data_IF_416819515997
#
_entry.id   IF_416819515997
#
_cell.length_a   1.000
_cell.length_b   1.000
_cell.length_c   1.000
_cell.angle_alpha   90.00
_cell.angle_beta   90.00
_cell.angle_gamma   90.00
#
_symmetry.space_group_name_H-M   'P 1'
#
loop_
_entity.id
_entity.type
_entity.pdbx_description
1 polymer ?
#
# COMPACT_ATOMS: atom_id res chain seq x y z
N UNK A 1 6.76 -8.94 11.53
CA UNK A 1 7.18 -7.74 10.71
C UNK A 1 6.12 -7.65 9.86
N UNK A 2 4.67 -6.19 9.83
CA UNK A 2 3.56 -6.36 8.71
C UNK A 2 4.27 -5.67 7.26
N UNK A 3 5.13 -6.38 6.60
CA UNK A 3 5.30 -5.90 5.49
C UNK A 3 5.77 -4.84 5.04
N UNK A 4 6.82 -3.84 6.88
CA UNK A 4 7.10 -3.02 6.99
C UNK A 4 8.27 -2.57 7.46
N UNK A 5 9.24 -2.19 7.13
CA UNK A 5 10.99 -1.48 7.23
C UNK A 5 10.87 -0.39 7.45
N UNK A 6 12.31 -0.56 8.34
CA UNK A 6 12.74 0.75 9.15
C UNK A 6 13.78 1.94 8.38
N UNK A 7 13.13 2.62 7.51
CA UNK A 7 14.19 3.09 6.53
C UNK A 7 14.46 4.35 7.35
N UNK A 8 16.49 4.66 7.35
CA UNK A 8 17.15 5.90 7.68
C UNK A 8 17.13 7.21 6.37
N UNK A 9 16.58 7.88 6.46
CA UNK A 9 16.70 9.20 5.76
C UNK A 9 17.30 10.44 5.81
N UNK A 10 17.83 10.92 5.58
CA UNK A 10 18.09 13.02 6.14
C UNK A 10 17.19 13.70 5.67
N UNK A 11 16.98 14.35 6.45
CA UNK A 11 16.46 15.96 5.79
C UNK A 11 17.36 16.82 5.94
N UNK A 12 17.43 17.95 5.18
CA UNK A 12 18.10 19.15 4.70
C UNK A 12 16.89 19.89 4.45
N UNK A 13 18.27 20.97 5.11
CA UNK A 13 17.28 22.83 5.27
C UNK A 13 18.74 23.37 5.10
N UNK A 14 18.64 24.86 4.19
CA UNK A 14 18.92 25.87 4.59
C UNK A 14 18.70 27.13 5.06
N UNK A 15 19.17 27.73 6.17
CA UNK A 15 19.19 28.69 6.78
C UNK A 15 19.87 29.86 6.67
N UNK A 16 19.59 30.92 6.12
CA UNK A 16 20.05 32.10 6.43
C UNK A 16 19.93 33.06 7.93
N UNK A 17 21.43 33.28 8.74
CA UNK A 17 21.01 33.99 9.54
C UNK A 17 22.03 35.33 9.23
N UNK A 18 21.26 36.50 9.94
CA UNK A 18 21.36 37.60 9.73
C UNK A 18 22.69 37.95 10.55
N UNK A 19 23.67 38.25 10.39
CA UNK A 19 24.89 38.32 11.00
C UNK A 19 24.75 39.59 12.07
N UNK A 20 25.13 39.83 13.54
CA UNK A 20 25.32 41.24 14.19
C UNK A 20 25.83 42.68 13.73
N UNK A 21 25.21 43.33 13.47
CA UNK A 21 25.75 44.76 13.17
C UNK A 21 26.83 45.15 11.94
N UNK A 22 26.07 44.88 10.58
CA UNK A 22 27.54 45.31 9.50
C UNK A 22 27.78 43.91 9.39
N UNK A 23 27.78 42.87 9.77
CA UNK A 23 28.49 41.70 8.60
C UNK A 23 27.38 40.68 8.00
N UNK A 24 27.29 41.08 6.14
CA UNK A 24 26.18 40.14 5.24
C UNK A 24 26.08 38.40 5.83
N UNK A 25 24.68 38.68 5.97
CA UNK A 25 23.82 36.83 5.94
C UNK A 25 25.06 35.83 5.81
N UNK A 26 25.01 35.42 6.75
CA UNK A 26 25.36 33.89 6.31
C UNK A 26 24.30 32.74 6.48
N UNK A 27 25.00 31.88 5.39
CA UNK A 27 24.09 30.74 4.86
C UNK A 27 24.49 29.34 5.28
N UNK A 28 24.02 28.83 6.01
CA UNK A 28 23.96 27.17 6.89
C UNK A 28 22.92 26.25 6.56
N UNK A 29 23.58 25.34 6.21
CA UNK A 29 23.21 23.71 5.84
C UNK A 29 23.02 23.21 6.83
N UNK A 30 21.58 22.77 7.59
CA UNK A 30 21.27 21.92 8.32
C UNK A 30 20.80 20.76 8.19
N UNK A 31 21.61 19.28 8.46
CA UNK A 31 20.90 18.23 8.00
C UNK A 31 20.62 17.08 9.09
N UNK A 32 19.59 16.76 9.67
CA UNK A 32 19.04 15.95 10.45
C UNK A 32 18.58 14.72 10.12
N UNK A 33 19.34 13.82 10.78
CA UNK A 33 18.59 11.93 9.96
C UNK A 33 17.62 11.98 10.55
N UNK A 34 16.38 11.32 10.57
CA UNK A 34 15.22 10.93 10.23
C UNK A 34 15.00 9.25 10.12
N UNK A 35 14.21 8.74 10.85
CA UNK A 35 13.79 7.40 10.54
C UNK A 35 12.34 7.23 10.45
N UNK A 36 11.73 6.93 9.46
CA UNK A 36 10.51 6.13 9.06
C UNK A 36 10.02 4.94 8.60
N UNK A 37 9.09 4.44 8.87
CA UNK A 37 8.27 2.88 8.82
C UNK A 37 7.82 2.97 7.20
N UNK A 38 8.43 1.85 6.43
CA UNK A 38 8.02 2.49 4.96
C UNK A 38 7.67 0.54 4.91
N UNK A 39 6.96 0.78 3.45
CA UNK A 39 6.48 -0.37 3.14
C UNK A 39 7.31 -1.12 1.78
N UNK A 40 7.45 -2.47 2.00
CA UNK A 40 8.23 -3.49 1.00
C UNK A 40 8.22 -3.30 0.14
N UNK A 41 8.79 -2.22 -0.94
CA UNK A 41 8.83 -2.29 -2.30
C UNK A 41 8.56 -3.49 -2.96
N UNK A 42 7.37 -3.37 -4.50
CA UNK A 42 7.30 -4.62 -5.17
C UNK A 42 6.99 -5.80 -4.64
N UNK A 43 6.66 -5.98 -2.97
CA UNK A 43 6.27 -7.19 -2.25
C UNK A 43 4.96 -7.77 -2.99
N UNK A 44 4.89 -9.11 -3.30
CA UNK A 44 3.62 -9.59 -3.24
C UNK A 44 2.26 -9.02 -2.48
N UNK A 45 1.13 -8.66 -2.82
CA UNK A 45 0.27 -8.63 -1.47
C UNK A 45 -0.20 -9.86 -0.91
N UNK A 46 -0.26 -11.00 -1.78
CA UNK A 46 -0.76 -12.14 -0.61
C UNK A 46 0.42 -12.64 0.16
N UNK A 47 1.70 -12.06 -0.03
CA UNK A 47 2.44 -12.46 1.21
C UNK A 47 2.06 -11.23 2.06
N UNK A 48 2.33 -9.89 1.97
CA UNK A 48 2.36 -8.60 2.42
C UNK A 48 1.32 -9.26 3.37
N UNK A 49 -0.09 -9.78 3.16
CA UNK A 49 -1.28 -9.93 3.78
C UNK A 49 -0.82 -11.05 4.77
N UNK A 50 -0.39 -12.35 4.57
CA UNK A 50 0.28 -13.42 5.48
C UNK A 50 1.62 -12.66 6.18
N UNK A 51 2.26 -11.74 6.42
CA UNK A 51 3.09 -11.35 7.29
C UNK A 51 2.48 -10.27 8.29
N UNK A 52 0.98 -10.22 7.95
CA UNK A 52 0.77 -9.22 8.89
C UNK A 52 0.61 -10.00 10.34
N UNK A 53 1.03 -8.92 11.34
CA UNK A 53 0.63 -9.24 12.61
C UNK A 53 -0.59 -9.85 12.99
N UNK A 54 -1.71 -9.46 12.48
CA UNK A 54 -3.30 -9.93 12.98
C UNK A 54 -3.17 -11.73 12.78
N UNK A 55 -2.24 -12.14 12.02
CA UNK A 55 -1.97 -13.34 11.93
C UNK A 55 -1.19 -14.42 12.76
N UNK A 56 -0.16 -13.52 13.72
CA UNK A 56 0.49 -14.20 14.07
C UNK A 56 0.16 -14.19 15.66
N UNK A 57 0.06 -15.24 16.33
CA UNK A 57 -0.15 -15.11 17.77
C UNK A 57 1.43 -14.64 18.83
N UNK A 58 1.18 -14.09 19.10
CA UNK A 58 2.51 -13.15 20.07
C UNK A 58 3.13 -14.06 21.15
N UNK A 59 2.55 -15.02 21.55
CA UNK A 59 2.89 -16.19 22.52
C UNK A 59 3.53 -17.19 22.07
N UNK A 60 3.59 -17.94 21.13
CA UNK A 60 3.98 -18.57 20.22
C UNK A 60 4.75 -18.71 19.58
N UNK A 61 4.59 -16.97 18.61
CA UNK A 61 5.32 -16.65 17.29
C UNK A 61 4.97 -17.67 16.00
N UNK A 62 4.11 -18.23 15.89
CA UNK A 62 3.17 -19.47 15.44
C UNK A 62 2.77 -18.04 13.72
N UNK A 63 2.01 -18.51 12.51
CA UNK A 63 1.25 -17.78 12.06
C UNK A 63 0.40 -19.13 11.78
N UNK A 64 -1.01 -18.06 12.13
CA UNK A 64 -2.08 -18.68 12.19
C UNK A 64 -2.76 -18.33 10.48
N UNK A 65 -2.14 -18.23 9.47
CA UNK A 65 -2.37 -17.65 8.14
C UNK A 65 -2.77 -18.71 7.58
N UNK A 66 -4.47 -18.55 7.55
CA UNK A 66 -5.16 -19.30 6.52
C UNK A 66 -5.90 -18.65 5.87
N UNK A 67 -5.99 -18.94 4.18
CA UNK A 67 -7.38 -18.59 3.46
C UNK A 67 -8.31 -18.47 3.96
N UNK A 68 -8.94 -19.65 4.48
CA UNK A 68 -10.50 -19.47 5.31
C UNK A 68 -10.95 -18.37 6.49
N UNK A 69 -9.56 -18.04 7.29
CA UNK A 69 -9.25 -17.70 8.53
C UNK A 69 -9.21 -15.86 7.78
N UNK A 70 -8.03 -15.67 6.74
CA UNK A 70 -8.15 -14.13 6.20
C UNK A 70 -9.88 -13.50 5.64
N UNK A 71 -10.57 -14.20 4.87
CA UNK A 71 -11.71 -14.24 4.33
C UNK A 71 -12.71 -14.01 5.20
N UNK A 72 -12.48 -14.27 6.77
CA UNK A 72 -13.71 -14.15 7.89
C UNK A 72 -14.01 -12.42 7.81
N UNK A 73 -15.36 -12.30 8.08
CA UNK A 73 -15.17 -11.01 8.02
C UNK A 73 -14.59 -9.73 8.98
N UNK A 74 -13.95 -10.12 10.29
CA UNK A 74 -13.04 -9.82 11.21
C UNK A 74 -11.72 -9.04 10.19
N UNK A 75 -11.02 -10.39 10.31
CA UNK A 75 -9.97 -10.39 9.34
C UNK A 75 -10.25 -9.57 8.04
N UNK A 76 -10.94 -9.80 7.34
CA UNK A 76 -10.87 -8.75 5.99
C UNK A 76 -10.71 -7.59 6.16
N UNK A 77 -11.58 -6.89 7.54
CA UNK A 77 -11.69 -5.78 7.77
C UNK A 77 -10.78 -5.27 8.24
N UNK A 78 -9.45 -5.92 8.77
CA UNK A 78 -8.24 -5.51 9.42
C UNK A 78 -7.58 -5.37 8.57
N UNK A 79 -7.30 -6.59 7.43
CA UNK A 79 -6.63 -6.59 6.31
C UNK A 79 -6.71 -5.27 5.32
N UNK A 80 -7.89 -4.81 4.93
CA UNK A 80 -8.23 -3.76 4.33
C UNK A 80 -7.97 -2.35 5.18
N UNK A 81 -7.68 -2.45 6.54
CA UNK A 81 -7.02 -0.99 6.79
C UNK A 81 -6.16 -1.00 6.98
N UNK A 82 -5.26 -2.25 6.44
CA UNK A 82 -3.68 -1.77 6.35
C UNK A 82 -3.14 -1.58 4.79
N UNK A 83 -3.88 -2.19 4.23
CA UNK A 83 -3.70 -2.25 2.64
C UNK A 83 -4.46 -0.90 2.10
N UNK A 84 -5.56 -0.70 2.52
CA UNK A 84 -6.35 0.80 2.15
C UNK A 84 -5.44 1.99 1.45
N UNK A 85 -5.41 2.47 0.82
CA UNK A 85 -4.53 3.44 -0.30
C UNK A 85 -3.34 2.72 -0.68
N UNK A 86 -2.68 2.18 -0.60
CA UNK A 86 -1.34 1.53 -0.73
C UNK A 86 -1.78 1.38 -2.51
N UNK A 87 -0.61 1.61 -3.47
CA UNK A 87 -0.55 1.35 -4.70
C UNK A 87 -0.09 0.28 -4.80
N UNK A 88 -0.78 -0.53 -6.25
CA UNK A 88 -0.62 -1.79 -6.43
C UNK A 88 -0.10 -1.64 -8.04
N UNK A 89 0.91 -2.52 -8.58
CA UNK A 89 0.81 -2.87 -9.82
C UNK A 89 0.50 -4.26 -9.92
N UNK A 90 -0.43 -4.46 -11.41
CA UNK A 90 -0.53 -5.67 -12.04
C UNK A 90 1.08 -6.39 -12.50
N UNK A 91 0.82 -7.42 -12.44
CA UNK A 91 1.91 -8.20 -12.68
C UNK A 91 1.75 -9.05 -14.10
N UNK A 92 0.64 -8.82 -14.61
CA UNK A 92 0.32 -9.26 -15.54
C UNK A 92 -0.42 -8.14 -16.64
N UNK A 93 -0.37 -8.39 -17.98
CA UNK A 93 -1.00 -7.49 -18.99
C UNK A 93 -0.34 -6.28 -19.23
N UNK A 94 -0.59 -5.04 -19.21
CA UNK A 94 -0.07 -3.68 -19.71
C UNK A 94 0.51 -2.86 -18.26
N UNK A 95 0.51 -4.33 -16.76
CA UNK A 95 1.64 -3.57 -15.66
C UNK A 95 0.71 -2.40 -15.24
N UNK A 96 -0.60 -1.95 -15.42
CA UNK A 96 -1.00 -0.63 -14.53
C UNK A 96 -0.83 -0.88 -13.10
N UNK A 97 -0.80 0.31 -12.87
CA UNK A 97 -0.94 0.57 -10.96
C UNK A 97 -2.18 1.13 -10.84
N UNK A 98 -2.46 1.29 -10.04
CA UNK A 98 -3.64 1.39 -9.44
C UNK A 98 -4.21 1.73 -7.60
N UNK A 99 -4.65 2.62 -7.07
CA UNK A 99 -4.61 2.55 -5.37
C UNK A 99 -6.09 1.67 -5.17
N UNK A 100 -5.99 0.30 -3.92
CA UNK A 100 -6.35 -0.34 -3.32
C UNK A 100 -7.76 0.62 -2.99
N UNK A 101 -8.71 0.54 -2.78
CA UNK A 101 -10.26 0.86 -2.35
C UNK A 101 -10.48 0.39 -1.48
N UNK A 102 -10.92 -0.60 -1.82
CA UNK A 102 -11.70 -1.99 -1.25
C UNK A 102 -11.48 -3.30 -1.50
N UNK A 103 -11.97 -4.44 -0.73
CA UNK A 103 -11.80 -6.01 -0.93
C UNK A 103 -13.59 -6.32 -1.39
N UNK A 104 -13.12 -6.93 -2.53
CA UNK A 104 -14.36 -6.82 -3.61
C UNK A 104 -14.93 -8.62 -3.00
N UNK A 105 -16.06 -9.03 -4.36
CA UNK A 105 -16.55 -10.51 -3.30
C UNK A 105 -15.66 -11.05 -3.89
N UNK A 106 -15.83 -12.99 -3.53
CA UNK A 106 -14.40 -13.47 -4.04
C UNK A 106 -14.56 -13.65 -5.40
N UNK A 107 -13.54 -13.63 -6.22
CA UNK A 107 -13.07 -13.82 -7.67
C UNK A 107 -14.08 -14.89 -8.04
N UNK A 108 -14.46 -16.25 -7.45
CA UNK A 108 -15.49 -16.87 -8.27
C UNK A 108 -17.21 -16.58 -8.42
N UNK A 109 -17.30 -15.54 -7.64
CA UNK A 109 -19.20 -14.93 -7.32
C UNK A 109 -19.26 -13.81 -8.63
N UNK A 110 -17.46 -13.45 -8.73
CA UNK A 110 -18.17 -12.18 -9.77
C UNK A 110 -18.17 -12.07 -11.48
N UNK A 111 -19.26 -11.29 -11.26
CA UNK A 111 -19.96 -11.34 -12.79
C UNK A 111 -19.44 -10.54 -13.61
N UNK A 112 -18.24 -10.09 -14.54
CA UNK A 112 -18.16 -9.43 -14.99
C UNK A 112 -18.80 -9.09 -16.24
N UNK A 113 -19.78 -7.55 -16.02
CA UNK A 113 -21.10 -7.53 -17.44
C UNK A 113 -19.01 -7.20 -18.31
N UNK A 114 -19.02 -7.85 -19.38
CA UNK A 114 -18.59 -7.65 -20.47
C UNK A 114 -19.35 -7.23 -21.40
N UNK A 115 -19.22 -5.29 -21.96
CA UNK A 115 -20.04 -5.05 -22.95
C UNK A 115 -20.17 -5.67 -24.10
N UNK A 116 -20.93 -6.93 -24.16
CA UNK A 116 -21.15 -7.41 -25.44
C UNK A 116 -22.32 -5.94 -26.64
N UNK A 117 -21.71 -5.42 -27.13
CA UNK A 117 -22.41 -4.85 -27.92
C UNK A 117 -23.67 -5.57 -28.33
N UNK A 118 -25.12 -4.73 -27.52
CA UNK A 118 -26.40 -5.13 -27.79
C UNK A 118 -26.48 -5.45 -29.85
N UNK A 119 -26.77 -6.57 -30.16
CA UNK A 119 -27.53 -6.84 -31.39
C UNK A 119 -28.65 -6.26 -31.78
N UNK A 120 -28.14 -5.23 -32.44
CA UNK A 120 -29.60 -4.02 -32.90
C UNK A 120 -30.01 -5.31 -33.81
N UNK A 121 -30.98 -5.88 -33.03
CA UNK A 121 -32.41 -6.34 -34.11
C UNK A 121 -32.89 -6.04 -34.95
N UNK A 122 -32.37 -6.44 -36.07
CA UNK A 122 -32.64 -6.19 -37.40
C UNK A 122 -34.39 -6.36 -37.55
N UNK A 123 -35.16 -5.27 -37.62
CA UNK A 123 -36.23 -5.36 -37.93
C UNK A 123 -36.57 -5.49 -39.36
N UNK A 124 -36.77 -6.94 -40.11
CA UNK A 124 -37.18 -6.87 -41.02
C UNK A 124 -38.64 -7.90 -41.04
N UNK A 125 -39.48 -7.16 -41.45
CA UNK A 125 -40.87 -7.07 -42.39
C UNK A 125 -41.91 -8.18 -41.48
#
# INVERSE_FOLDING_TARGET
MDGKYMGSGLTKAVKVLEGDTGKTGSAFVVTDVTKGAFHVDEQNLLEKISQMSIFFDHRSGQSTFNVKTATKPFYVKNILQQIKGLYVRTTYGKRKTFPIGNIGAPANGLKYLTDSKQPMGDSVR
#
